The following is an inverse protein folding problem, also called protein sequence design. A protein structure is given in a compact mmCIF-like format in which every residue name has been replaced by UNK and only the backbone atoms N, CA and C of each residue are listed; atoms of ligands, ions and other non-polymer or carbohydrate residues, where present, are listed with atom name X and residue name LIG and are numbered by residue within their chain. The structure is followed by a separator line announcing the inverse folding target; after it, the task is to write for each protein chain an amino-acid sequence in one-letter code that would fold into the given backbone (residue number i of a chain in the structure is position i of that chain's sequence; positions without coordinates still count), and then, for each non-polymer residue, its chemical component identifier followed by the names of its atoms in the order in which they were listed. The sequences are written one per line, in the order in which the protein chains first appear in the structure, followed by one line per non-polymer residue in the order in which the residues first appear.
data_IF_713358983290
#
_entry.id   IF_713358983290
#
_cell.length_a   1.000
_cell.length_b   1.000
_cell.length_c   1.000
_cell.angle_alpha   90.00
_cell.angle_beta   90.00
_cell.angle_gamma   90.00
#
_symmetry.space_group_name_H-M   'P 1'
#
loop_
_entity.id
_entity.type
_entity.pdbx_description
1 polymer ?
#
# COMPACT_ATOMS: atom_id res chain seq x y z
N UNK A 1 -11.44 9.03 1.57
CA UNK A 1 -10.47 8.25 0.31
C UNK A 1 -9.64 9.12 -0.78
N UNK A 2 -9.92 9.90 -1.53
CA UNK A 2 -9.18 10.92 -2.17
C UNK A 2 -8.00 11.84 -1.56
N UNK A 3 -8.04 12.16 -0.34
CA UNK A 3 -7.33 12.92 0.46
C UNK A 3 -6.28 12.63 1.19
N UNK A 4 -6.93 11.02 1.70
CA UNK A 4 -5.90 10.00 1.95
C UNK A 4 -4.54 9.72 1.17
N UNK A 5 -5.69 9.20 0.03
CA UNK A 5 -4.84 8.99 -1.15
C UNK A 5 -3.57 9.86 -1.47
N UNK A 6 -4.04 11.28 -1.56
CA UNK A 6 -3.50 12.61 -2.07
C UNK A 6 -1.70 12.44 -0.97
N UNK A 7 -2.42 12.47 0.68
CA UNK A 7 -1.60 12.28 1.68
C UNK A 7 -0.53 11.09 1.40
N UNK A 8 -1.11 10.50 1.01
CA UNK A 8 0.00 9.25 1.19
C UNK A 8 0.66 9.02 0.04
N UNK A 9 0.31 9.84 -1.12
CA UNK A 9 0.94 10.02 -2.76
C UNK A 9 2.29 10.90 -2.05
N UNK A 10 1.93 11.82 -1.62
CA UNK A 10 2.87 13.17 -1.12
C UNK A 10 4.01 12.23 -0.35
N UNK A 11 3.66 11.78 1.03
CA UNK A 11 4.37 11.35 2.11
C UNK A 11 5.47 10.12 1.57
N UNK A 12 4.55 9.10 0.48
CA UNK A 12 5.15 8.08 0.41
C UNK A 12 6.08 8.00 -1.25
N UNK A 13 5.84 9.34 -1.40
CA UNK A 13 6.18 9.50 -3.35
C UNK A 13 5.38 8.44 -4.23
N UNK A 14 3.94 8.20 -3.36
CA UNK A 14 3.65 6.90 -4.58
C UNK A 14 2.94 7.17 -5.96
N UNK A 15 2.81 6.32 -6.54
CA UNK A 15 1.95 6.54 -7.86
C UNK A 15 0.31 7.09 -7.55
N UNK A 16 0.10 7.74 -7.60
CA UNK A 16 -1.75 8.10 -8.08
C UNK A 16 -2.30 6.72 -7.90
N UNK A 17 -2.16 5.66 -8.73
CA UNK A 17 -3.28 4.29 -8.56
C UNK A 17 -2.38 3.62 -7.35
N UNK A 18 -1.09 3.70 -7.00
CA UNK A 18 -1.03 2.84 -5.76
C UNK A 18 -1.60 3.25 -3.95
N UNK A 19 -1.24 4.73 -4.43
CA UNK A 19 -1.51 5.50 -2.97
C UNK A 19 -3.07 5.35 -3.13
N UNK A 20 -4.18 4.92 -3.89
CA UNK A 20 -5.37 4.78 -3.89
C UNK A 20 -5.42 3.48 -3.40
N UNK A 21 -4.89 2.36 -3.73
CA UNK A 21 -4.93 1.44 -3.51
C UNK A 21 -4.71 1.31 -2.10
N UNK A 22 -3.69 1.41 -1.77
CA UNK A 22 -2.90 1.48 -0.14
C UNK A 22 -3.59 2.58 0.40
N UNK A 23 -4.12 3.21 0.24
CA UNK A 23 -5.40 3.93 1.05
C UNK A 23 -6.76 3.33 1.33
N UNK A 24 -7.02 2.02 0.52
CA UNK A 24 -8.52 1.85 0.60
C UNK A 24 -8.30 0.48 1.39
N UNK A 25 -6.78 -0.26 1.03
CA UNK A 25 -6.49 -1.10 2.46
C UNK A 25 -6.52 -0.61 3.66
N UNK A 26 -5.65 0.39 3.66
CA UNK A 26 -5.99 1.07 5.31
C UNK A 26 -7.27 1.58 5.66
N UNK A 27 -7.73 2.11 4.90
CA UNK A 27 -9.27 2.36 5.23
C UNK A 27 -10.11 1.05 5.85
N UNK A 28 -10.28 0.06 4.60
CA UNK A 28 -10.89 -1.31 5.27
C UNK A 28 -9.85 -2.08 6.43
N UNK A 29 -8.75 -1.50 6.76
CA UNK A 29 -8.38 -2.02 8.11
C UNK A 29 -7.51 -3.37 7.94
N UNK A 30 -7.20 -3.61 6.61
CA UNK A 30 -6.64 -4.58 6.43
C UNK A 30 -5.48 -4.60 7.08
N UNK A 31 -4.58 -5.69 6.94
CA UNK A 31 -3.50 -6.12 7.75
C UNK A 31 -2.22 -6.37 6.95
N UNK A 32 -2.23 -6.89 5.58
CA UNK A 32 -1.36 -7.15 4.68
C UNK A 32 -2.01 -6.35 3.36
N UNK A 33 -1.25 -6.18 2.35
CA UNK A 33 -1.11 -5.49 0.99
C UNK A 33 -0.45 -6.82 0.18
N UNK A 34 -1.00 -7.38 -0.17
CA UNK A 34 -0.66 -8.48 -1.29
C UNK A 34 -0.30 -7.94 -2.87
N UNK A 35 0.63 -7.62 -3.14
CA UNK A 35 1.86 -6.86 -4.70
C UNK A 35 3.09 -8.08 -5.42
N UNK A 36 3.38 -7.56 -6.27
CA UNK A 36 4.28 -7.68 -6.76
C UNK A 36 5.41 -6.63 -6.89
N UNK A 37 4.74 -5.73 -6.82
CA UNK A 37 5.51 -4.24 -6.90
C UNK A 37 6.36 -4.19 -5.50
N UNK A 38 7.97 -4.73 -5.51
CA UNK A 38 8.79 -4.48 -4.38
C UNK A 38 9.03 -3.34 -3.96
N UNK A 39 8.51 -2.46 -4.54
CA UNK A 39 8.88 -0.54 -4.53
C UNK A 39 7.79 0.14 -3.33
N UNK A 40 6.85 -1.12 -3.22
CA UNK A 40 5.53 -0.29 -2.07
C UNK A 40 6.25 -0.51 -0.85
N UNK A 41 6.43 0.37 -0.10
CA UNK A 41 6.58 0.50 1.42
C UNK A 41 5.19 -0.13 2.18
N UNK A 42 5.86 -0.33 3.28
CA UNK A 42 4.77 -0.76 4.34
C UNK A 42 4.46 0.35 5.12
N UNK A 43 2.77 0.49 5.31
CA UNK A 43 2.05 1.72 5.91
C UNK A 43 2.27 1.46 7.21
N UNK A 44 1.83 2.52 8.49
CA UNK A 44 1.53 1.74 9.72
C UNK A 44 0.19 1.11 9.36
N UNK A 45 0.29 0.50 10.18
CA UNK A 45 -0.94 -0.68 10.46
C UNK A 45 -1.18 -1.50 9.02
N UNK A 46 -0.69 -1.45 8.01
CA UNK A 46 -0.64 -2.04 6.75
C UNK A 46 0.94 -2.87 6.14
N UNK A 47 0.63 -4.00 6.31
CA UNK A 47 2.12 -4.45 5.70
C UNK A 47 2.29 -4.95 4.44
N UNK A 48 3.35 -4.84 3.91
CA UNK A 48 3.56 -5.31 2.21
C UNK A 48 3.83 -6.55 2.27
N UNK A 49 3.13 -7.51 1.71
CA UNK A 49 4.16 -8.46 1.20
C UNK A 49 3.88 -9.29 -0.48
N UNK A 50 5.51 -9.69 -0.85
CA UNK A 50 5.29 -9.34 -1.90
C UNK A 50 5.57 -10.98 -2.57
N UNK A 51 4.61 -11.53 -3.20
CA UNK A 51 4.22 -12.55 -3.43
C UNK A 51 5.56 -14.03 -4.00
N UNK A 52 6.44 -13.07 -4.73
CA UNK A 52 7.82 -14.29 -4.93
C UNK A 52 8.30 -14.20 -3.59
N UNK A 53 7.87 -13.67 -2.18
CA UNK A 53 8.52 -14.05 -1.04
C UNK A 53 7.66 -15.09 -0.24
N UNK A 54 6.14 -15.00 -0.55
CA UNK A 54 5.93 -16.39 0.01
C UNK A 54 5.97 -17.69 -0.26
N UNK A 55 6.17 -17.94 -1.91
CA UNK A 55 6.54 -18.91 -2.26
C UNK A 55 8.01 -19.70 -2.53
N UNK A 56 7.85 -20.60 -1.70
CA UNK A 56 8.65 -21.85 -0.87
C UNK A 56 9.25 -22.79 -2.36
#
# INVERSE_FOLDING_TARGET
MAENAAKLRADYNLRTPDAIQMATAVYGGASFFLTNDIRLPSLPGLTVLVLNQLMS
#
